data_IF_213272321181
#
_entry.id   IF_213272321181
#
_cell.length_a   1.000
_cell.length_b   1.000
_cell.length_c   1.000
_cell.angle_alpha   90.00
_cell.angle_beta   90.00
_cell.angle_gamma   90.00
#
_symmetry.space_group_name_H-M   'P 1'
#
loop_
_entity.id
_entity.type
_entity.pdbx_description
1 polymer ?
#
# COMPACT_ATOMS: atom_id res chain seq x y z
N UNK A 1 0.69 15.72 23.14
CA UNK A 1 1.32 14.87 22.86
C UNK A 1 2.37 14.31 22.39
N UNK A 2 3.54 14.76 23.21
CA UNK A 2 5.07 14.90 22.95
C UNK A 2 5.36 13.32 22.84
N UNK A 3 4.45 12.45 23.54
CA UNK A 3 4.88 11.53 23.84
C UNK A 3 4.90 10.33 22.73
N UNK A 4 4.02 10.83 21.79
CA UNK A 4 3.22 9.80 20.67
C UNK A 4 3.70 10.07 19.05
N UNK A 5 4.53 9.16 18.92
CA UNK A 5 5.71 9.40 17.60
C UNK A 5 5.10 8.92 16.50
N UNK A 6 4.01 7.72 16.47
CA UNK A 6 3.54 7.09 15.54
C UNK A 6 1.97 6.07 15.87
N UNK A 7 1.40 6.07 14.73
CA UNK A 7 0.86 4.84 14.98
C UNK A 7 1.02 4.05 13.51
N UNK A 8 1.30 2.62 13.41
CA UNK A 8 1.52 2.20 12.64
C UNK A 8 0.62 1.03 12.81
N UNK A 9 -0.17 0.26 11.77
CA UNK A 9 -0.99 -0.77 11.24
C UNK A 9 0.09 -1.76 10.59
N UNK A 10 0.08 -3.20 10.99
CA UNK A 10 0.37 -4.14 10.94
C UNK A 10 -0.22 -5.04 9.76
N UNK A 11 0.83 -5.29 8.63
CA UNK A 11 0.10 -5.61 7.25
C UNK A 11 1.02 -6.59 7.15
N UNK A 12 -0.28 -7.95 6.38
CA UNK A 12 0.49 -9.17 6.61
C UNK A 12 1.24 -9.39 5.23
N UNK A 13 2.04 -10.57 5.00
CA UNK A 13 2.92 -10.57 3.82
C UNK A 13 2.81 -12.13 3.70
N UNK A 14 2.02 -12.73 2.66
CA UNK A 14 2.31 -14.39 2.16
C UNK A 14 4.23 -14.70 1.65
N UNK A 15 4.44 -13.89 0.56
CA UNK A 15 5.61 -13.65 0.49
C UNK A 15 6.69 -12.31 1.26
N UNK A 16 7.18 -12.36 2.31
CA UNK A 16 7.75 -11.36 2.69
C UNK A 16 8.57 -10.44 1.49
N UNK A 17 9.55 -11.12 1.31
CA UNK A 17 10.84 -10.35 -0.03
C UNK A 17 9.61 -9.63 -0.91
N UNK A 18 8.67 -10.95 -1.99
CA UNK A 18 8.41 -10.16 -2.66
C UNK A 18 7.69 -8.68 -1.75
N UNK A 19 6.69 -8.76 -0.72
CA UNK A 19 6.02 -8.18 -0.67
C UNK A 19 7.03 -6.38 -0.40
N UNK A 20 7.94 -6.79 0.22
CA UNK A 20 8.87 -5.39 0.48
C UNK A 20 9.08 -5.27 -0.86
N UNK A 21 9.63 -5.77 -1.75
CA UNK A 21 10.17 -5.51 -3.23
C UNK A 21 8.79 -4.71 -3.97
N UNK A 22 7.97 -5.10 -3.75
CA UNK A 22 6.69 -4.20 -4.16
C UNK A 22 6.41 -3.09 -3.46
N UNK A 23 6.27 -2.81 -2.58
CA UNK A 23 6.16 -1.55 -1.97
C UNK A 23 7.17 -0.07 -2.09
N UNK A 24 8.39 -1.22 -2.25
CA UNK A 24 9.82 -0.17 -2.58
C UNK A 24 9.56 0.40 -4.16
N UNK A 25 8.83 -0.45 -5.16
CA UNK A 25 8.46 -0.27 -6.33
C UNK A 25 7.29 1.07 -6.26
N UNK A 26 7.02 0.90 -5.27
CA UNK A 26 5.68 1.87 -5.17
C UNK A 26 5.98 3.11 -4.80
N UNK A 27 7.38 3.31 -3.92
CA UNK A 27 7.97 5.00 -4.10
C UNK A 27 8.34 4.72 -2.43
N UNK A 28 7.79 3.62 -1.34
CA UNK A 28 8.12 3.45 -0.05
C UNK A 28 9.48 2.79 0.10
N UNK A 29 10.09 3.65 1.63
CA UNK A 29 11.33 3.49 2.17
C UNK A 29 11.57 2.27 2.79
N UNK A 30 12.15 1.55 2.62
CA UNK A 30 12.18 0.61 3.88
C UNK A 30 13.21 0.83 5.08
N UNK A 31 13.08 1.31 6.22
CA UNK A 31 14.08 2.03 7.39
C UNK A 31 14.33 0.87 8.05
N UNK A 32 13.59 -0.25 8.05
CA UNK A 32 14.11 -1.10 9.17
C UNK A 32 13.47 -2.29 8.60
N UNK A 33 14.29 -3.64 8.64
CA UNK A 33 14.01 -5.07 8.92
C UNK A 33 14.51 -5.59 9.76
N UNK A 34 13.74 -7.20 9.78
CA UNK A 34 14.30 -8.22 9.87
C UNK A 34 13.77 -9.42 9.83
N UNK A 35 13.78 -10.85 10.85
CA UNK A 35 13.09 -11.92 9.85
C UNK A 35 11.29 -11.52 9.79
N UNK A 36 10.92 -10.98 11.05
CA UNK A 36 9.94 -10.78 10.88
C UNK A 36 8.94 -9.83 11.14
N UNK A 37 9.53 -8.48 10.42
CA UNK A 37 8.95 -7.46 9.95
C UNK A 37 9.72 -6.68 9.08
N UNK A 38 9.17 -5.74 8.57
CA UNK A 38 9.81 -4.93 7.85
C UNK A 38 8.83 -3.34 7.85
N UNK A 39 9.58 -2.09 8.25
CA UNK A 39 9.04 -0.95 8.34
C UNK A 39 9.35 -0.25 6.96
N UNK A 40 7.85 0.06 6.31
CA UNK A 40 7.96 0.71 4.77
C UNK A 40 7.51 2.16 5.58
N UNK A 41 8.07 3.20 4.55
CA UNK A 41 7.52 4.24 5.42
C UNK A 41 7.17 5.29 3.68
N UNK A 42 6.48 6.22 3.55
CA UNK A 42 6.14 7.08 2.54
C UNK A 42 6.14 8.63 3.09
N UNK A 43 6.89 9.37 2.95
CA UNK A 43 6.87 10.98 3.60
C UNK A 43 6.72 11.18 5.39
N UNK A 44 5.71 10.86 5.99
CA UNK A 44 5.97 10.78 7.48
C UNK A 44 5.10 9.71 8.03
N UNK A 45 4.88 8.77 6.80
CA UNK A 45 3.64 7.93 7.63
C UNK A 45 4.41 6.59 6.99
N UNK A 46 3.87 5.68 7.53
CA UNK A 46 4.65 3.77 7.86
C UNK A 46 3.74 2.99 8.16
N UNK A 47 3.93 1.43 7.87
CA UNK A 47 3.18 0.64 8.38
C UNK A 47 4.19 -0.69 8.55
N UNK A 48 3.84 -1.61 9.27
CA UNK A 48 4.62 -2.76 9.35
C UNK A 48 4.36 -3.74 9.03
N UNK A 49 5.46 -4.12 7.86
CA UNK A 49 5.16 -4.97 6.81
C UNK A 49 5.06 -6.45 8.08
N UNK A 50 4.44 -7.44 8.03
CA UNK A 50 4.89 -8.67 8.90
C UNK A 50 4.89 -9.98 7.90
N UNK A 51 5.88 -10.64 8.45
CA UNK A 51 6.40 -11.96 7.93
C UNK A 51 5.26 -13.42 8.32
N UNK A 52 4.14 -13.26 8.05
CA UNK A 52 3.06 -13.69 8.50
C UNK A 52 1.90 -13.31 7.55
N UNK A 53 0.91 -14.57 7.15
CA UNK A 53 0.39 -14.94 6.60
C UNK A 53 -1.15 -15.31 6.86
N UNK A 54 -2.53 -15.01 6.69
CA UNK A 54 -3.31 -15.73 6.97
C UNK A 54 -3.94 -14.94 5.92
N UNK A 55 -4.84 -16.18 4.84
CA UNK A 55 -5.35 -15.39 4.11
C UNK A 55 -6.79 -14.45 4.40
N UNK A 56 -7.76 -15.04 4.96
CA UNK A 56 -8.75 -14.09 5.71
C UNK A 56 -8.50 -12.34 5.87
N UNK A 57 -7.42 -12.85 6.67
CA UNK A 57 -6.68 -11.31 6.66
C UNK A 57 -6.45 -10.53 6.21
N UNK A 58 -5.45 -11.15 5.00
CA UNK A 58 -4.90 -10.36 3.95
C UNK A 58 -5.65 -10.07 3.20
N UNK A 59 -6.62 -10.92 2.87
CA UNK A 59 -8.07 -10.30 1.51
C UNK A 59 -8.93 -9.43 1.99
N UNK A 60 -8.70 -9.28 3.42
CA UNK A 60 -10.05 -8.13 4.46
C UNK A 60 -9.34 -6.92 4.55
N UNK A 61 -7.85 -6.72 3.92
CA UNK A 61 -7.28 -5.66 5.50
C UNK A 61 -6.89 -4.61 4.13
N UNK A 62 -7.52 -3.13 4.08
CA UNK A 62 -7.92 -2.69 3.11
C UNK A 62 -7.16 -1.26 4.13
N UNK A 63 -6.17 -0.12 3.05
CA UNK A 63 -5.49 0.87 3.73
C UNK A 63 -5.68 1.91 2.36
N UNK A 64 -6.21 2.86 3.27
CA UNK A 64 -6.40 3.87 2.16
C UNK A 64 -5.20 4.87 2.70
N UNK A 65 -4.54 5.54 0.93
CA UNK A 65 -3.76 6.19 0.66
C UNK A 65 -4.22 7.44 0.16
N UNK A 66 -4.13 8.55 1.21
CA UNK A 66 -4.64 9.91 0.34
C UNK A 66 -3.59 10.53 0.42
N UNK A 67 -4.26 10.91 -1.21
CA UNK A 67 -3.11 12.30 -1.90
C UNK A 67 -3.93 13.06 -2.26
N UNK A 68 -3.39 14.15 -2.58
CA UNK A 68 -3.63 15.53 -3.65
C UNK A 68 -4.47 15.31 -4.67
N UNK A 69 -3.47 14.76 -5.61
CA UNK A 69 -4.23 14.36 -7.03
C UNK A 69 -3.51 12.59 -7.74
N UNK A 70 -4.73 12.19 -7.48
CA UNK A 70 -4.41 10.79 -8.02
C UNK A 70 -3.63 10.59 -8.94
N UNK A 71 -3.90 11.24 -10.67
CA UNK A 71 -4.10 10.81 -11.35
C UNK A 71 -2.32 11.26 -11.39
N UNK A 72 -1.69 12.29 -10.62
CA UNK A 72 -0.36 12.62 -10.63
C UNK A 72 0.26 11.36 -10.03
N UNK A 73 -0.29 11.10 -9.14
CA UNK A 73 0.37 10.07 -8.35
C UNK A 73 0.65 8.62 -9.38
N UNK A 74 -0.73 8.13 -9.84
CA UNK A 74 -1.00 7.11 -10.69
C UNK A 74 0.14 7.33 -11.95
N UNK A 75 0.33 8.34 -12.75
CA UNK A 75 1.54 8.30 -13.44
C UNK A 75 2.60 8.18 -12.81
N UNK A 76 2.86 8.66 -11.82
CA UNK A 76 4.73 8.88 -10.83
C UNK A 76 4.72 7.52 -10.78
N UNK A 77 3.87 6.36 -10.10
CA UNK A 77 3.87 5.13 -9.71
C UNK A 77 3.47 4.32 -10.59
N UNK A 78 3.09 4.05 -11.66
CA UNK A 78 2.80 3.59 -12.77
C UNK A 78 2.20 1.64 -12.18
N UNK A 79 1.22 1.78 -11.37
CA UNK A 79 0.64 0.69 -10.87
C UNK A 79 0.51 -0.68 -11.62
N UNK A 80 0.40 -0.23 -12.75
CA UNK A 80 -0.18 -1.33 -14.20
C UNK A 80 1.52 -1.94 -14.27
N UNK A 81 2.01 -1.45 -14.26
CA UNK A 81 3.61 -2.12 -14.84
C UNK A 81 3.98 -2.85 -13.60
N UNK A 82 3.74 -3.16 -12.50
CA UNK A 82 3.64 -3.94 -11.29
C UNK A 82 2.96 -5.10 -11.77
N UNK A 83 2.12 -5.60 -12.40
CA UNK A 83 1.15 -6.40 -12.37
C UNK A 83 2.10 -7.44 -12.38
N UNK A 84 3.22 -7.73 -13.68
CA UNK A 84 4.00 -8.59 -14.23
C UNK A 84 4.93 -9.34 -13.70
N UNK A 85 5.49 -7.94 -12.82
CA UNK A 85 6.65 -8.01 -12.31
C UNK A 85 6.65 -8.79 -10.69
N UNK A 86 5.22 -8.60 -9.79
CA UNK A 86 4.77 -9.38 -8.80
C UNK A 86 3.43 -10.21 -8.71
N UNK A 87 2.81 -10.93 -9.97
CA UNK A 87 1.71 -11.62 -10.27
C UNK A 87 0.47 -10.40 -9.10
N UNK A 88 0.11 -9.61 -9.14
CA UNK A 88 -0.56 -8.84 -8.26
C UNK A 88 -1.82 -8.92 -9.46
N UNK A 89 -3.03 -8.78 -8.53
CA UNK A 89 -4.28 -8.48 -9.07
C UNK A 89 -4.03 -6.74 -10.21
N UNK A 90 -4.90 -7.08 -11.17
CA UNK A 90 -4.64 -5.97 -12.34
C UNK A 90 -5.59 -4.75 -10.96
N UNK A 91 -4.51 -3.19 -11.06
CA UNK A 91 -5.26 -2.08 -10.78
C UNK A 91 -6.35 -1.61 -11.26
N UNK A 92 -7.29 -0.69 -10.42
CA UNK A 92 -8.12 -0.12 -11.13
C UNK A 92 -7.74 1.16 -10.96
N UNK A 93 -7.95 2.07 -12.17
CA UNK A 93 -7.49 3.17 -12.56
C UNK A 93 -8.25 4.02 -11.59
N UNK A 94 -8.05 5.32 -11.66
CA UNK A 94 -8.87 6.40 -10.40
C UNK A 94 -10.27 6.78 -11.26
N UNK A 95 -11.10 6.42 -10.68
CA UNK A 95 -12.48 7.12 -10.94
C UNK A 95 -13.06 7.74 -9.78
N UNK A 96 -14.18 8.18 -10.60
CA UNK A 96 -15.14 8.97 -8.94
C UNK A 96 -15.87 8.11 -8.24
N UNK A 97 -15.78 7.35 -7.41
CA UNK A 97 -17.06 6.64 -6.75
C UNK A 97 -18.14 6.77 -6.27
N UNK A 98 -19.24 6.16 -5.97
CA UNK A 98 -19.96 6.39 -5.63
C UNK A 98 -20.23 7.45 -4.42
N UNK A 99 -19.60 7.71 -3.43
CA UNK A 99 -19.45 8.20 -1.95
C UNK A 99 -18.56 9.22 -2.38
N UNK A 100 -18.18 9.76 -3.56
CA UNK A 100 -17.81 11.28 -4.21
C UNK A 100 -16.30 11.53 -4.25
N UNK A 101 -15.38 10.16 -3.34
CA UNK A 101 -14.19 10.36 -3.86
C UNK A 101 -13.59 9.93 -5.04
N UNK A 102 -12.88 10.36 -5.71
CA UNK A 102 -11.62 9.49 -6.82
C UNK A 102 -10.80 8.82 -6.57
N UNK A 103 -10.99 7.86 -6.94
CA UNK A 103 -9.96 6.53 -5.84
C UNK A 103 -9.53 5.61 -7.03
N UNK A 104 -7.97 5.02 -7.28
CA UNK A 104 -7.84 4.62 -7.99
C UNK A 104 -7.74 2.99 -7.04
N UNK A 105 -7.19 1.58 -7.24
CA UNK A 105 -7.43 0.51 -6.71
C UNK A 105 -6.39 -0.26 -6.74
N UNK A 106 -5.43 -0.84 -5.40
CA UNK A 106 -4.16 -1.44 -6.08
C UNK A 106 -3.89 -2.68 -5.17
N UNK A 107 -3.87 -4.10 -5.37
CA UNK A 107 -3.53 -4.59 -4.48
C UNK A 107 -1.86 -4.80 -4.82
N UNK A 108 -1.82 -5.50 -3.45
CA UNK A 108 -0.09 -6.19 -3.11
C UNK A 108 -0.03 -7.62 -3.26
N UNK A 109 1.21 -8.01 -3.58
CA UNK A 109 1.19 -9.83 -3.60
C UNK A 109 0.50 -10.75 -2.61
N UNK A 110 0.47 -9.83 -1.70
CA UNK A 110 -0.66 -10.30 -0.48
C UNK A 110 -2.32 -10.78 -0.84
N UNK A 111 -2.60 -10.05 -1.76
CA UNK A 111 -4.17 -9.53 -1.83
C UNK A 111 -4.96 -8.47 -0.86
N UNK A 112 -3.95 -7.72 0.00
CA UNK A 112 -3.82 -6.44 0.49
C UNK A 112 -4.53 -4.85 -0.17
N UNK A 113 -5.56 -4.77 -0.18
CA UNK A 113 -6.18 -3.83 -1.12
C UNK A 113 -5.98 -2.04 -0.47
N UNK A 114 -5.34 -1.45 -1.20
CA UNK A 114 -5.04 -0.19 -1.12
C UNK A 114 -6.15 0.57 -1.75
N UNK A 115 -6.76 1.70 -1.05
CA UNK A 115 -7.27 3.07 -2.15
C UNK A 115 -6.49 4.01 -1.90
N UNK A 116 -6.10 4.23 -3.35
CA UNK A 116 -5.02 5.31 -3.44
C UNK A 116 -5.97 6.91 -3.48
N UNK A 117 -7.11 7.36 -3.22
CA UNK A 117 -8.09 8.27 -2.93
C UNK A 117 -7.63 10.15 -2.87
N UNK A 118 -8.48 10.58 -3.98
CA UNK A 118 -7.82 12.14 -4.04
C UNK A 118 -8.70 12.93 -2.81
N UNK A 119 -7.92 14.21 -2.31
CA UNK A 119 -8.60 14.86 -1.57
C UNK A 119 -10.08 15.18 -1.71
N UNK A 120 -10.90 15.21 -1.73
CA UNK A 120 -11.96 15.70 -1.97
C UNK A 120 -12.40 16.63 -1.75
N UNK A 121 -11.48 17.77 -0.73
CA UNK A 121 -12.05 19.19 -0.79
C UNK A 121 -10.08 19.88 -0.61
#
# INVERSE_FOLDING_TARGET
MDQILAIRPFVPAKDFDASKRFYRALGFTLTHEDESIAILKLGSFSFILQNFYVKEFAENCMIQLLVRDVDSWWQKTKPGQLVEQFSVGAPREPALQSWGMKVGFIFDPSGVLWHVAEVPF
#
